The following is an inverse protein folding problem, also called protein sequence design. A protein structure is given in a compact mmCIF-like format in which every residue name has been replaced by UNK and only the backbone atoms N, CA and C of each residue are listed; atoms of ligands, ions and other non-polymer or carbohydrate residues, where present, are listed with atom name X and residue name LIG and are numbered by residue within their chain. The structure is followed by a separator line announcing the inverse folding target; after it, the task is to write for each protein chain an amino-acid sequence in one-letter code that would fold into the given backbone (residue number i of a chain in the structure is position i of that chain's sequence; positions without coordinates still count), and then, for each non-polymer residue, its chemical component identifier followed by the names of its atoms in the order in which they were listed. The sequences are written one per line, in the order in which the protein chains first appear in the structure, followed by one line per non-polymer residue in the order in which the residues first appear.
data_IF_573832960780
#
_entry.id   IF_573832960780
#
_cell.length_a   1.000
_cell.length_b   1.000
_cell.length_c   1.000
_cell.angle_alpha   90.00
_cell.angle_beta   90.00
_cell.angle_gamma   90.00
#
_symmetry.space_group_name_H-M   'P 1'
#
loop_
_entity.id
_entity.type
_entity.pdbx_description
1 polymer ?
#
# COMPACT_ATOMS: atom_id res chain seq x y z
N UNK A 1 -10.67 -19.36 -3.02
CA UNK A 1 -11.99 -18.49 -2.70
C UNK A 1 -11.93 -18.19 -4.36
N UNK A 2 -12.75 -18.85 -5.17
CA UNK A 2 -12.89 -18.01 -6.42
C UNK A 2 -13.68 -16.63 -6.34
N UNK A 3 -13.33 -15.59 -6.78
CA UNK A 3 -13.64 -14.35 -6.74
C UNK A 3 -15.14 -14.22 -7.78
N UNK A 4 -16.00 -14.56 -7.61
CA UNK A 4 -16.82 -14.26 -8.28
C UNK A 4 -17.09 -13.10 -9.16
N UNK A 5 -17.14 -12.48 -10.10
CA UNK A 5 -17.47 -11.25 -10.57
C UNK A 5 -18.64 -10.97 -10.87
N UNK A 6 -19.15 -10.12 -9.83
CA UNK A 6 -20.33 -9.85 -9.98
C UNK A 6 -20.39 -8.57 -10.98
N UNK A 7 -21.48 -9.23 -12.18
CA UNK A 7 -21.81 -8.17 -12.90
C UNK A 7 -22.84 -7.69 -12.53
N UNK A 8 -22.71 -6.45 -12.28
CA UNK A 8 -23.22 -4.89 -12.11
C UNK A 8 -22.31 -3.85 -12.45
N UNK A 9 -21.44 -3.42 -13.41
CA UNK A 9 -21.00 -1.81 -13.51
C UNK A 9 -21.53 -1.40 -14.66
N UNK A 10 -23.38 -1.35 -15.10
CA UNK A 10 -23.99 -0.62 -15.86
C UNK A 10 -24.77 -0.27 -14.97
N UNK A 11 -24.41 0.76 -13.99
CA UNK A 11 -25.07 1.24 -13.19
C UNK A 11 -25.91 2.91 -13.81
N UNK A 12 -26.66 2.35 -14.54
CA UNK A 12 -27.42 3.43 -15.46
C UNK A 12 -28.12 4.68 -14.02
N UNK A 13 -27.98 5.11 -13.44
CA UNK A 13 -28.77 6.37 -12.81
C UNK A 13 -29.53 6.72 -13.70
N UNK A 14 -31.14 6.12 -13.71
CA UNK A 14 -32.34 6.98 -14.49
C UNK A 14 -32.50 7.62 -13.36
N UNK A 15 -31.76 8.70 -13.87
CA UNK A 15 -32.23 10.15 -13.17
C UNK A 15 -33.44 10.87 -14.06
N UNK A 16 -34.61 10.86 -13.23
CA UNK A 16 -35.85 11.33 -14.19
C UNK A 16 -35.32 12.50 -15.20
N UNK A 17 -35.78 12.25 -16.16
CA UNK A 17 -35.34 12.75 -17.93
C UNK A 17 -36.09 14.64 -17.58
N UNK A 18 -35.50 15.67 -17.06
CA UNK A 18 -34.67 16.93 -17.19
C UNK A 18 -34.50 17.00 -18.68
N UNK A 19 -34.88 17.51 -19.59
CA UNK A 19 -34.62 17.73 -20.65
C UNK A 19 -32.79 18.30 -20.75
N UNK A 20 -31.93 17.71 -20.60
CA UNK A 20 -30.39 17.91 -20.19
C UNK A 20 -30.15 18.38 -21.77
N UNK A 21 -29.60 19.11 -22.11
CA UNK A 21 -29.13 19.87 -23.98
C UNK A 21 -27.82 18.63 -23.76
N UNK A 22 -27.98 18.55 -25.38
CA UNK A 22 -26.02 18.05 -25.72
C UNK A 22 -25.46 18.99 -25.09
N UNK A 23 -25.14 20.33 -25.06
CA UNK A 23 -24.27 21.05 -24.27
C UNK A 23 -23.53 20.69 -23.15
N UNK A 24 -24.95 20.57 -22.39
CA UNK A 24 -24.70 20.34 -21.05
C UNK A 24 -24.03 18.72 -20.38
N UNK A 25 -24.59 17.82 -21.32
CA UNK A 25 -23.85 16.85 -21.30
C UNK A 25 -21.84 16.78 -21.19
N UNK A 26 -21.87 17.21 -22.55
CA UNK A 26 -20.40 17.25 -22.84
C UNK A 26 -19.66 18.38 -21.66
N UNK A 27 -20.43 19.44 -21.27
CA UNK A 27 -19.41 20.26 -20.00
C UNK A 27 -19.62 19.08 -19.12
N UNK A 28 -20.81 18.25 -18.48
CA UNK A 28 -20.61 17.30 -17.54
C UNK A 28 -19.29 16.68 -17.91
N UNK A 29 -19.08 16.06 -18.75
CA UNK A 29 -17.97 14.98 -19.17
C UNK A 29 -16.61 15.75 -19.60
N UNK A 30 -16.68 16.92 -19.75
CA UNK A 30 -15.31 17.76 -19.68
C UNK A 30 -14.68 18.11 -18.65
N UNK A 31 -15.69 18.47 -17.28
CA UNK A 31 -15.56 18.82 -15.79
C UNK A 31 -15.13 17.75 -15.02
N UNK A 32 -15.49 16.19 -15.35
CA UNK A 32 -15.36 15.28 -15.23
C UNK A 32 -13.80 14.93 -15.18
N UNK A 33 -13.72 15.31 -16.76
CA UNK A 33 -12.43 14.76 -17.26
C UNK A 33 -11.11 15.77 -15.97
N UNK A 34 -11.32 17.23 -16.55
CA UNK A 34 -10.84 18.19 -15.52
C UNK A 34 -10.27 18.10 -14.64
N UNK A 35 -11.25 17.32 -13.18
CA UNK A 35 -11.15 17.57 -12.21
C UNK A 35 -10.08 16.42 -12.10
N UNK A 36 -10.33 15.24 -13.03
CA UNK A 36 -9.49 13.95 -12.42
C UNK A 36 -7.86 14.38 -13.36
N UNK A 37 -7.49 14.82 -14.12
CA UNK A 37 -6.58 15.66 -14.65
C UNK A 37 -5.98 16.42 -13.20
N UNK A 38 -6.36 17.59 -12.98
CA UNK A 38 -6.05 18.19 -11.44
C UNK A 38 -5.53 17.21 -10.60
N UNK A 39 -5.84 16.52 -10.30
CA UNK A 39 -6.29 15.78 -9.12
C UNK A 39 -4.38 14.81 -9.35
N UNK A 40 -4.29 13.98 -10.13
CA UNK A 40 -3.63 13.52 -11.11
C UNK A 40 -2.26 14.37 -10.92
N UNK A 41 -2.56 15.67 -11.41
CA UNK A 41 -1.23 16.51 -11.60
C UNK A 41 -1.38 17.12 -9.89
N UNK A 42 -1.62 17.04 -9.61
CA UNK A 42 -1.12 17.84 -7.58
C UNK A 42 -1.03 16.61 -6.70
N UNK A 43 -1.14 15.36 -6.80
CA UNK A 43 -1.08 14.05 -6.65
C UNK A 43 0.51 13.59 -6.92
N UNK A 44 1.03 13.68 -8.32
CA UNK A 44 1.91 13.10 -8.64
C UNK A 44 2.81 14.06 -8.94
N UNK A 45 2.48 15.96 -8.24
CA UNK A 45 3.43 16.59 -8.42
C UNK A 45 5.30 16.49 -8.54
N UNK A 46 5.27 15.51 -7.07
CA UNK A 46 6.99 15.29 -7.12
C UNK A 46 7.50 14.65 -7.48
N UNK A 47 6.78 13.81 -9.17
CA UNK A 47 7.52 13.35 -10.10
C UNK A 47 7.37 13.78 -11.39
N UNK A 48 6.38 15.36 -11.38
CA UNK A 48 6.23 16.08 -12.59
C UNK A 48 4.90 15.91 -12.55
N UNK A 49 3.51 15.63 -11.89
CA UNK A 49 2.33 15.53 -12.26
C UNK A 49 1.80 14.94 -13.34
N UNK A 50 1.09 14.94 -14.27
CA UNK A 50 0.24 14.23 -15.57
C UNK A 50 1.58 13.80 -16.13
N UNK A 51 2.62 14.85 -16.57
CA UNK A 51 3.63 13.86 -17.41
C UNK A 51 4.48 13.62 -16.98
N UNK A 52 4.69 13.46 -15.45
CA UNK A 52 5.60 12.90 -14.57
C UNK A 52 5.06 11.44 -14.26
N UNK A 53 3.54 11.28 -14.19
CA UNK A 53 2.81 9.80 -14.10
C UNK A 53 3.61 9.17 -15.33
N UNK A 54 2.83 9.74 -16.66
CA UNK A 54 3.04 9.16 -18.23
C UNK A 54 4.30 8.65 -17.95
N UNK A 55 5.33 9.51 -18.01
CA UNK A 55 6.54 9.25 -18.19
C UNK A 55 7.42 7.67 -17.63
N UNK A 56 6.85 8.31 -16.43
CA UNK A 56 7.13 7.11 -15.40
C UNK A 56 6.44 5.27 -15.68
N UNK A 57 5.08 5.52 -15.92
CA UNK A 57 4.65 4.36 -16.54
C UNK A 57 5.60 4.13 -17.95
N UNK A 58 5.58 4.41 -19.09
CA UNK A 58 6.56 4.01 -20.10
C UNK A 58 8.12 3.71 -19.80
N UNK A 59 8.80 4.47 -19.11
CA UNK A 59 10.10 3.83 -18.42
C UNK A 59 9.90 2.47 -17.96
N UNK A 60 8.45 2.22 -16.92
CA UNK A 60 8.96 1.05 -16.03
C UNK A 60 7.98 0.16 -17.48
N UNK A 61 7.62 0.32 -18.27
CA UNK A 61 7.15 -0.75 -19.54
C UNK A 61 8.67 -0.63 -20.30
N UNK A 62 9.25 0.25 -20.38
CA UNK A 62 10.13 -0.15 -21.68
C UNK A 62 11.11 -1.08 -20.53
N UNK A 63 11.26 -1.00 -19.14
CA UNK A 63 12.39 -1.65 -18.46
C UNK A 63 11.95 -3.41 -18.84
N UNK A 64 10.99 -3.16 -19.01
CA UNK A 64 10.14 -4.78 -18.69
C UNK A 64 10.47 -5.45 -20.30
N UNK A 65 10.44 -4.85 -21.09
CA UNK A 65 10.32 -5.34 -22.48
C UNK A 65 12.05 -5.33 -22.84
N UNK A 66 12.39 -4.83 -22.57
CA UNK A 66 14.19 -4.91 -22.28
C UNK A 66 14.95 -5.79 -22.24
N UNK A 67 14.46 -6.72 -20.97
CA UNK A 67 14.53 -7.60 -20.23
C UNK A 67 14.44 -9.30 -21.23
N UNK A 68 13.04 -9.12 -21.65
CA UNK A 68 12.18 -10.20 -22.26
C UNK A 68 13.49 -10.55 -23.58
N UNK A 69 14.04 -9.31 -24.49
CA UNK A 69 14.89 -9.35 -24.99
C UNK A 69 16.46 -9.69 -24.23
N UNK A 70 16.44 -9.81 -23.43
CA UNK A 70 17.84 -9.87 -22.76
C UNK A 70 17.98 -11.66 -22.81
N UNK A 71 16.63 -11.71 -22.40
CA UNK A 71 16.31 -14.02 -22.39
C UNK A 71 17.09 -14.28 -23.55
N UNK A 72 17.05 -13.61 -24.52
CA UNK A 72 17.39 -14.03 -26.07
C UNK A 72 18.99 -14.04 -26.44
N UNK A 73 19.44 -12.55 -25.87
CA UNK A 73 21.09 -12.78 -26.19
C UNK A 73 21.65 -12.92 -24.58
N UNK A 74 22.33 -14.75 -24.91
CA UNK A 74 23.74 -13.90 -24.12
C UNK A 74 24.53 -12.96 -24.40
N UNK A 75 25.23 -12.25 -23.60
CA UNK A 75 26.39 -10.78 -24.01
C UNK A 75 25.54 -9.54 -24.09
N UNK A 76 24.99 -9.33 -23.23
CA UNK A 76 25.37 -7.70 -22.42
C UNK A 76 24.38 -6.99 -21.70
N UNK A 77 24.93 -7.54 -20.51
CA UNK A 77 24.43 -6.49 -19.84
C UNK A 77 24.64 -6.41 -17.84
N UNK A 78 26.39 -6.87 -18.07
CA UNK A 78 27.01 -6.43 -16.93
C UNK A 78 27.31 -5.08 -16.28
N UNK A 79 26.57 -3.82 -17.21
CA UNK A 79 26.22 -2.77 -16.24
C UNK A 79 25.20 -2.85 -14.78
N UNK A 80 24.22 -3.63 -14.99
CA UNK A 80 22.87 -3.27 -14.17
C UNK A 80 23.48 -4.30 -13.13
N UNK A 81 24.59 -5.67 -13.27
CA UNK A 81 24.51 -6.54 -11.79
C UNK A 81 25.81 -5.81 -10.84
N UNK A 82 25.44 -4.45 -11.51
CA UNK A 82 27.26 -4.17 -10.38
C UNK A 82 26.67 -2.73 -9.37
N UNK A 83 25.10 -3.68 -8.93
CA UNK A 83 24.38 -2.99 -7.90
C UNK A 83 24.08 -4.54 -7.60
N UNK A 84 25.05 -4.59 -6.61
CA UNK A 84 24.68 -6.00 -5.38
C UNK A 84 23.74 -6.04 -4.46
N UNK A 85 22.68 -5.51 -4.13
CA UNK A 85 21.33 -5.37 -3.39
C UNK A 85 21.49 -6.58 -2.90
N UNK A 86 22.67 -6.78 -1.58
CA UNK A 86 22.04 -8.24 -0.56
C UNK A 86 20.88 -7.65 -0.23
N UNK A 87 20.25 -8.81 -0.02
CA UNK A 87 19.13 -9.13 0.33
C UNK A 87 19.16 -9.92 1.80
N UNK A 88 18.48 -9.64 3.10
CA UNK A 88 19.04 -10.23 4.17
C UNK A 88 17.40 -9.89 4.88
N UNK A 89 17.38 -11.33 5.98
CA UNK A 89 16.14 -11.84 6.65
C UNK A 89 16.38 -10.97 7.67
N UNK A 90 15.04 -10.05 7.84
CA UNK A 90 15.66 -9.34 8.72
C UNK A 90 14.82 -9.63 10.12
N UNK A 91 15.78 -9.81 11.69
CA UNK A 91 15.91 -10.34 12.72
C UNK A 91 15.18 -9.96 14.18
N UNK A 92 14.93 -10.27 15.06
CA UNK A 92 13.72 -9.93 15.89
C UNK A 92 13.31 -10.55 17.07
N UNK A 93 11.84 -10.09 17.81
CA UNK A 93 11.75 -10.67 18.70
C UNK A 93 9.64 -11.58 18.40
N UNK A 94 10.10 -12.51 18.99
CA UNK A 94 8.81 -13.77 19.01
C UNK A 94 7.88 -13.70 20.54
N UNK A 95 6.77 -13.26 19.65
CA UNK A 95 5.48 -12.71 20.89
C UNK A 95 4.61 -13.80 21.26
N UNK A 96 4.91 -14.99 21.56
CA UNK A 96 3.95 -16.10 21.34
C UNK A 96 4.20 -16.85 22.98
N UNK A 97 4.30 -15.83 23.99
CA UNK A 97 4.41 -16.36 25.40
C UNK A 97 3.24 -16.37 26.18
N UNK A 98 1.79 -16.02 26.09
CA UNK A 98 0.65 -16.65 26.90
C UNK A 98 -0.39 -16.70 25.99
N UNK A 99 -0.98 -17.57 26.38
CA UNK A 99 -2.20 -17.90 25.35
C UNK A 99 -3.85 -17.67 26.09
N UNK A 100 -4.20 -17.56 27.21
CA UNK A 100 -5.35 -16.67 27.93
C UNK A 100 -5.86 -15.96 27.89
N UNK A 101 -5.13 -15.10 27.62
CA UNK A 101 -4.94 -13.55 27.21
C UNK A 101 -5.66 -13.08 25.98
N UNK A 102 -5.22 -13.66 24.92
CA UNK A 102 -5.23 -13.33 23.25
C UNK A 102 -6.39 -13.77 22.86
N UNK A 103 -7.24 -14.82 23.33
CA UNK A 103 -8.92 -15.14 23.45
C UNK A 103 -9.60 -14.17 23.68
N UNK A 104 -9.60 -13.46 24.42
CA UNK A 104 -10.22 -12.09 25.03
C UNK A 104 -10.39 -10.98 24.41
N UNK A 105 -9.09 -10.79 23.76
CA UNK A 105 -8.67 -9.56 23.12
C UNK A 105 -9.44 -9.60 21.36
N UNK A 106 -9.61 -10.86 21.22
CA UNK A 106 -10.13 -10.93 19.85
C UNK A 106 -11.43 -10.76 19.35
N UNK A 107 -12.19 -10.57 20.10
CA UNK A 107 -13.71 -9.55 20.54
C UNK A 107 -14.20 -8.44 20.18
N UNK A 108 -12.88 -7.36 20.57
CA UNK A 108 -13.23 -6.27 20.82
C UNK A 108 -12.02 -5.12 19.89
N UNK A 109 -11.03 -5.20 19.69
CA UNK A 109 -10.11 -5.24 18.83
C UNK A 109 -9.61 -3.57 19.53
N UNK A 110 -9.97 -2.29 19.03
CA UNK A 110 -9.85 -1.35 19.03
C UNK A 110 -10.72 -0.58 20.97
N UNK A 111 -11.73 -1.22 20.75
CA UNK A 111 -12.59 -0.64 21.87
C UNK A 111 -12.10 -1.65 23.18
N UNK A 112 -11.70 -3.17 23.28
CA UNK A 112 -10.84 -3.81 24.09
C UNK A 112 -9.67 -3.16 24.62
N UNK A 113 -8.68 -2.06 23.91
CA UNK A 113 -7.52 -1.59 23.60
C UNK A 113 -8.08 -0.26 25.15
N UNK A 114 -8.80 -0.07 24.73
CA UNK A 114 -9.37 1.36 25.51
C UNK A 114 -10.01 1.00 26.69
N UNK A 115 -10.77 0.23 26.75
CA UNK A 115 -11.41 -0.28 27.50
C UNK A 115 -10.50 -1.18 28.87
N UNK A 116 -9.45 -1.57 28.16
CA UNK A 116 -8.67 -2.29 29.14
C UNK A 116 -7.37 -0.94 29.24
N UNK A 117 -7.45 -0.02 28.68
CA UNK A 117 -6.16 1.02 29.01
C UNK A 117 -7.72 1.96 30.26
N UNK A 118 -8.82 1.88 30.21
CA UNK A 118 -9.80 2.54 31.09
C UNK A 118 -10.03 1.73 32.43
N UNK A 119 -9.52 -0.07 32.75
CA UNK A 119 -9.54 -0.73 33.63
C UNK A 119 -8.08 -0.51 33.82
N UNK A 120 -7.36 -0.41 33.50
CA UNK A 120 -5.66 0.00 34.26
C UNK A 120 -5.60 1.02 34.76
N UNK A 121 -6.06 2.04 34.06
CA UNK A 121 -5.58 3.82 34.67
C UNK A 121 -6.48 4.59 35.31
N UNK A 122 -8.02 3.77 35.00
CA UNK A 122 -9.39 4.70 34.92
C UNK A 122 -9.40 6.08 34.34
N UNK A 123 -8.82 6.26 33.32
CA UNK A 123 -9.02 7.34 32.29
C UNK A 123 -8.92 6.24 30.81
N UNK A 124 -10.38 7.27 30.47
CA UNK A 124 -10.97 6.83 28.98
C UNK A 124 -10.44 7.46 28.37
N UNK A 125 -9.64 6.49 27.10
CA UNK A 125 -9.46 7.44 25.81
C UNK A 125 -10.44 6.78 24.42
N UNK A 126 -10.06 7.27 23.39
CA UNK A 126 -10.55 7.31 22.46
C UNK A 126 -9.27 6.87 21.35
N UNK A 127 -8.96 5.90 20.42
CA UNK A 127 -8.48 5.74 19.44
C UNK A 127 -8.73 6.26 18.34
N UNK A 128 -7.87 7.27 17.50
CA UNK A 128 -8.11 8.54 16.72
C UNK A 128 -8.12 7.12 15.37
N UNK A 129 -8.85 6.96 14.37
CA UNK A 129 -8.72 6.12 13.12
C UNK A 129 -8.64 6.67 11.83
N UNK A 130 -8.07 6.85 11.35
CA UNK A 130 -7.87 7.30 9.60
C UNK A 130 -8.20 6.17 8.55
N UNK A 131 -9.06 6.62 7.96
CA UNK A 131 -9.54 5.41 6.87
C UNK A 131 -9.11 6.00 5.22
N UNK A 132 -8.33 5.40 4.20
CA UNK A 132 -7.91 5.95 2.82
C UNK A 132 -8.96 5.07 2.37
N UNK A 133 -9.96 5.86 1.09
CA UNK A 133 -10.75 4.94 0.73
C UNK A 133 -10.66 5.54 -1.11
N UNK A 134 -11.43 4.88 -1.56
CA UNK A 134 -11.63 5.71 -3.21
C UNK A 134 -12.99 5.71 -3.83
N UNK A 135 -13.27 6.02 -4.80
CA UNK A 135 -14.63 6.25 -5.74
C UNK A 135 -15.04 5.48 -6.58
N UNK A 136 -13.48 3.90 -6.53
CA UNK A 136 -14.25 3.06 -7.31
C UNK A 136 -15.55 2.70 -6.62
N UNK A 137 -16.45 2.06 -7.17
CA UNK A 137 -17.76 1.11 -7.17
C UNK A 137 -18.74 2.60 -5.87
N UNK A 138 -18.15 3.42 -6.17
CA UNK A 138 -18.95 4.68 -5.17
C UNK A 138 -18.48 4.42 -4.03
N UNK A 139 -17.31 3.25 -3.27
CA UNK A 139 -17.06 3.16 -2.43
C UNK A 139 -16.62 3.97 -0.93
N UNK A 140 -16.25 5.50 -1.37
CA UNK A 140 -16.04 5.86 -0.72
C UNK A 140 -17.52 6.76 0.52
N UNK A 141 -18.75 7.39 -0.50
CA UNK A 141 -19.85 7.13 -0.49
C UNK A 141 -20.70 6.48 0.72
N UNK A 142 -20.34 4.96 -0.04
CA UNK A 142 -20.49 4.28 1.03
C UNK A 142 -20.34 3.42 2.54
N UNK A 143 -18.90 4.19 2.77
CA UNK A 143 -18.21 3.87 3.66
C UNK A 143 -18.79 4.85 4.38
N UNK A 144 -18.65 6.64 4.02
CA UNK A 144 -19.29 7.69 4.84
C UNK A 144 -20.67 7.29 5.16
N UNK A 145 -22.03 7.08 3.91
CA UNK A 145 -22.93 6.52 4.99
C UNK A 145 -23.71 5.43 5.97
N UNK A 146 -22.52 4.72 5.90
CA UNK A 146 -22.20 3.20 6.83
C UNK A 146 -21.79 4.01 8.26
N UNK A 147 -21.27 4.70 8.33
CA UNK A 147 -20.64 5.42 9.59
C UNK A 147 -21.79 6.52 10.14
N UNK A 148 -22.21 7.32 9.33
CA UNK A 148 -23.24 7.98 9.53
C UNK A 148 -24.68 7.03 10.10
N UNK A 149 -24.71 6.10 9.20
CA UNK A 149 -26.06 5.05 10.14
C UNK A 149 -25.75 4.34 11.07
N UNK A 150 -24.62 3.93 11.35
CA UNK A 150 -24.25 3.43 12.85
C UNK A 150 -23.84 4.43 14.25
N UNK A 151 -24.14 6.02 13.97
CA UNK A 151 -23.77 6.68 14.64
C UNK A 151 -22.19 6.58 15.11
N UNK A 152 -21.40 6.97 14.42
CA UNK A 152 -20.09 6.48 14.25
C UNK A 152 -19.45 5.43 15.22
N UNK A 153 -20.19 4.75 15.66
CA UNK A 153 -20.22 3.63 15.91
C UNK A 153 -19.98 3.54 17.75
N UNK A 154 -20.86 4.91 18.17
CA UNK A 154 -20.71 5.41 19.37
C UNK A 154 -19.11 6.04 19.44
N UNK A 155 -18.15 6.06 18.67
CA UNK A 155 -17.10 7.04 18.89
C UNK A 155 -16.81 8.48 18.55
N UNK A 156 -17.99 9.06 17.98
CA UNK A 156 -17.64 10.16 17.85
C UNK A 156 -17.19 11.04 16.71
N UNK A 157 -17.72 11.55 15.33
CA UNK A 157 -17.10 11.89 14.48
C UNK A 157 -16.05 12.35 14.30
N UNK A 158 -15.20 12.66 15.13
CA UNK A 158 -14.43 13.57 15.36
C UNK A 158 -13.59 12.82 15.59
N UNK A 159 -13.29 11.36 16.24
CA UNK A 159 -12.27 10.39 16.22
C UNK A 159 -12.08 9.49 15.11
N UNK A 160 -12.44 9.96 13.78
CA UNK A 160 -12.14 9.59 12.51
C UNK A 160 -12.08 10.04 11.74
N UNK A 161 -11.26 10.07 10.93
CA UNK A 161 -10.65 10.68 9.06
C UNK A 161 -10.48 9.99 8.06
N UNK A 162 -11.79 10.37 6.99
CA UNK A 162 -12.15 9.71 5.75
C UNK A 162 -11.28 10.85 4.89
N UNK A 163 -10.14 9.94 4.26
CA UNK A 163 -9.47 10.73 2.81
C UNK A 163 -9.42 9.67 1.86
N UNK A 164 -9.99 10.13 0.95
CA UNK A 164 -10.03 9.71 -0.70
C UNK A 164 -9.15 9.79 -1.47
N UNK A 165 -8.32 8.81 -2.47
CA UNK A 165 -7.29 8.58 -3.42
C UNK A 165 -7.80 8.84 -4.29
N UNK A 166 -6.73 9.55 -5.25
CA UNK A 166 -6.79 9.82 -6.64
C UNK A 166 -7.36 8.84 -7.40
N UNK A 167 -8.02 8.87 -8.82
CA UNK A 167 -8.02 8.00 -9.52
C UNK A 167 -7.11 8.25 -10.78
N UNK A 168 -6.32 7.61 -10.76
CA UNK A 168 -5.29 7.63 -12.06
C UNK A 168 -5.70 6.38 -13.30
N UNK A 169 -5.39 7.53 -14.71
CA UNK A 169 -5.20 6.89 -15.89
C UNK A 169 -5.21 5.21 -16.36
N UNK A 170 -5.39 4.69 -17.18
CA UNK A 170 -5.09 3.45 -17.22
C UNK A 170 -4.76 3.34 -18.87
N UNK A 171 -3.48 2.92 -18.70
CA UNK A 171 -2.43 3.17 -19.48
C UNK A 171 -2.00 1.94 -20.49
N UNK A 172 -2.26 2.07 -22.02
CA UNK A 172 -2.06 0.72 -23.12
C UNK A 172 -0.49 0.43 -22.98
N UNK A 173 -0.21 -1.09 -22.37
CA UNK A 173 1.24 -1.87 -22.45
C UNK A 173 1.11 -1.96 -24.08
N UNK A 174 0.67 -1.88 -25.00
CA UNK A 174 0.69 -2.02 -26.50
C UNK A 174 1.97 -0.57 -27.25
N UNK A 175 1.27 0.33 -26.72
CA UNK A 175 1.05 1.99 -27.34
C UNK A 175 1.58 2.68 -26.34
N UNK A 176 1.21 2.96 -24.84
CA UNK A 176 1.88 3.90 -24.21
C UNK A 176 0.40 4.81 -24.13
N UNK A 177 -0.65 4.79 -25.01
CA UNK A 177 -1.70 5.57 -24.43
C UNK A 177 -2.78 5.28 -23.67
N UNK A 178 -3.70 6.28 -23.48
CA UNK A 178 -4.76 6.06 -22.03
C UNK A 178 -5.74 5.47 -22.63
N UNK A 179 -6.24 4.10 -22.03
CA UNK A 179 -7.57 3.73 -22.64
C UNK A 179 -8.31 4.73 -22.01
N UNK A 180 -9.74 4.50 -22.94
CA UNK A 180 -10.66 5.35 -23.48
C UNK A 180 -12.09 4.37 -23.42
N UNK A 181 -13.21 4.70 -22.49
CA UNK A 181 -14.30 3.95 -23.00
C UNK A 181 -15.33 4.97 -23.51
N UNK A 182 -14.98 6.56 -24.10
CA UNK A 182 -15.44 7.07 -25.05
C UNK A 182 -15.49 8.30 -24.47
N UNK A 183 -15.30 9.55 -25.93
CA UNK A 183 -14.97 11.00 -25.25
C UNK A 183 -15.05 10.97 -24.08
N UNK A 184 -13.88 12.15 -23.93
CA UNK A 184 -13.32 12.78 -22.70
C UNK A 184 -13.58 11.68 -21.00
N UNK A 185 -13.99 10.70 -21.77
CA UNK A 185 -14.17 9.12 -20.46
C UNK A 185 -12.76 8.59 -21.13
N UNK A 186 -12.24 8.81 -19.69
CA UNK A 186 -10.93 7.95 -19.51
C UNK A 186 -10.85 6.49 -18.81
N UNK A 187 -10.35 5.40 -19.18
CA UNK A 187 -10.62 4.35 -17.86
C UNK A 187 -9.77 4.81 -16.88
N UNK A 188 -10.40 5.03 -15.23
CA UNK A 188 -9.35 4.86 -14.48
C UNK A 188 -9.02 4.26 -13.09
N UNK A 189 -8.26 3.53 -12.59
CA UNK A 189 -8.11 3.23 -11.58
C UNK A 189 -7.82 3.60 -10.35
N UNK A 190 -7.53 3.03 -9.01
CA UNK A 190 -6.87 3.36 -8.09
C UNK A 190 -5.28 3.42 -8.01
N UNK A 191 -4.78 4.30 -7.86
CA UNK A 191 -2.84 4.17 -7.74
C UNK A 191 -2.65 3.53 -6.43
N UNK A 192 -3.29 2.70 -6.00
CA UNK A 192 -2.70 1.21 -5.07
C UNK A 192 -2.68 2.01 -3.86
N UNK A 193 -2.31 1.46 -2.30
CA UNK A 193 -2.03 1.16 -1.18
C UNK A 193 -0.97 1.86 -0.75
N UNK A 194 -0.18 2.26 -1.72
CA UNK A 194 0.99 2.75 -1.01
C UNK A 194 0.78 4.65 -1.16
N UNK A 195 -0.23 5.22 -1.68
CA UNK A 195 -0.21 6.63 -2.06
C UNK A 195 -0.96 6.61 -1.19
N UNK A 196 -1.58 6.34 0.35
CA UNK A 196 -1.48 6.32 1.96
C UNK A 196 -0.53 7.39 2.08
N UNK A 197 0.79 7.99 2.00
CA UNK A 197 1.59 8.34 3.04
C UNK A 197 1.76 9.64 2.60
N UNK A 198 1.98 9.53 1.16
CA UNK A 198 1.57 11.73 0.59
C UNK A 198 0.14 11.88 0.52
N UNK A 199 -0.60 10.76 0.31
CA UNK A 199 -2.05 11.59 0.72
C UNK A 199 -2.30 11.46 2.40
N UNK A 200 -1.56 11.00 2.91
CA UNK A 200 -2.19 11.25 4.38
C UNK A 200 -1.10 12.62 4.72
N UNK A 201 -0.20 13.04 4.00
CA UNK A 201 0.68 14.64 3.84
C UNK A 201 -0.55 15.75 3.59
N UNK A 202 -0.68 15.70 2.54
CA UNK A 202 -1.19 16.27 1.53
C UNK A 202 -2.94 16.56 2.06
N UNK A 203 -3.90 15.72 3.26
CA UNK A 203 -4.62 15.86 3.75
C UNK A 203 -4.79 15.98 5.15
N UNK A 204 -3.35 16.67 5.73
CA UNK A 204 -3.42 16.99 6.84
C UNK A 204 -3.85 16.02 7.78
N UNK A 205 -3.52 14.40 7.61
CA UNK A 205 -4.08 13.12 8.26
C UNK A 205 -2.66 13.35 9.42
N UNK A 206 -1.60 13.73 9.14
CA UNK A 206 -0.94 13.52 9.79
C UNK A 206 -0.57 15.07 11.42
N UNK A 207 -1.24 15.83 11.04
CA UNK A 207 -1.22 17.05 11.92
C UNK A 207 -2.90 16.53 12.96
N UNK A 208 -3.92 15.76 12.01
CA UNK A 208 -4.83 15.16 12.52
C UNK A 208 -4.41 14.08 13.59
N UNK A 209 -3.39 14.11 13.62
CA UNK A 209 -3.28 12.90 14.59
C UNK A 209 -2.70 13.17 15.79
N UNK A 210 -1.66 14.44 15.47
CA UNK A 210 -0.68 15.19 16.26
C UNK A 210 -2.07 15.73 17.01
N UNK A 211 -2.94 16.37 16.61
CA UNK A 211 -3.96 17.38 17.31
C UNK A 211 -5.05 16.19 18.28
N UNK A 212 -4.72 15.05 17.94
CA UNK A 212 -5.22 13.82 19.31
C UNK A 212 -3.94 13.05 20.03
N UNK A 213 -2.73 13.89 20.14
CA UNK A 213 -1.92 13.80 20.77
C UNK A 213 -1.03 12.90 20.57
N UNK A 214 -1.04 11.98 19.45
CA UNK A 214 -0.72 10.77 18.92
C UNK A 214 1.31 10.61 18.28
N UNK A 215 1.89 9.92 18.38
CA UNK A 215 3.32 9.91 18.00
C UNK A 215 3.67 8.73 17.16
N UNK A 216 2.52 7.85 17.29
CA UNK A 216 2.79 6.38 16.28
C UNK A 216 1.56 5.90 15.68
N UNK A 217 1.28 5.31 14.55
CA UNK A 217 0.16 4.31 14.23
C UNK A 217 0.22 2.83 14.24
N UNK A 218 -0.49 2.62 13.96
CA UNK A 218 -0.50 1.33 13.41
C UNK A 218 -1.90 1.27 12.24
N UNK A 219 -0.84 0.24 11.23
CA UNK A 219 -1.65 0.49 9.45
C UNK A 219 -1.65 -0.87 9.06
N UNK A 220 -2.86 -1.09 8.62
CA UNK A 220 -3.40 -2.41 8.17
C UNK A 220 -4.87 -2.60 6.91
N UNK A 221 -4.21 -3.40 6.15
CA UNK A 221 -5.80 -3.39 5.05
C UNK A 221 -7.25 -3.86 5.84
N UNK A 222 -8.15 -3.84 5.50
CA UNK A 222 -9.61 -3.37 5.87
C UNK A 222 -10.20 -5.23 5.62
N UNK A 223 -9.14 -5.82 4.65
CA UNK A 223 -9.54 -7.26 4.62
C UNK A 223 -8.78 -8.46 5.28
N UNK A 224 -8.21 -7.97 6.23
CA UNK A 224 -7.13 -8.47 6.82
C UNK A 224 -7.91 -8.38 8.50
N UNK A 225 -9.08 -8.82 8.38
CA UNK A 225 -10.17 -9.18 9.82
C UNK A 225 -9.28 -9.59 10.88
N UNK A 226 -8.21 -10.75 10.96
CA UNK A 226 -7.32 -11.92 11.80
C UNK A 226 -6.43 -10.61 12.34
N UNK A 227 -5.79 -9.43 12.01
CA UNK A 227 -5.08 -8.69 12.23
C UNK A 227 -5.35 -7.99 13.61
N UNK A 228 -6.52 -7.87 13.93
CA UNK A 228 -7.28 -7.08 15.14
C UNK A 228 -7.89 -7.99 16.15
N UNK A 229 -7.67 -9.38 15.81
CA UNK A 229 -8.24 -10.58 16.69
C UNK A 229 -7.32 -10.92 17.71
N UNK A 230 -5.94 -10.49 17.88
CA UNK A 230 -4.81 -11.18 18.87
C UNK A 230 -4.47 -9.97 19.48
N UNK A 231 -3.20 -10.40 19.78
CA UNK A 231 -2.16 -9.40 20.63
C UNK A 231 -1.50 -8.39 19.71
N UNK A 232 -1.34 -9.06 18.72
CA UNK A 232 -0.30 -8.49 17.87
C UNK A 232 -0.04 -7.47 17.61
N UNK A 233 -1.47 -6.50 16.73
CA UNK A 233 -1.19 -4.98 17.05
C UNK A 233 -0.70 -4.29 18.22
N UNK A 234 -1.18 -4.53 19.44
CA UNK A 234 -1.05 -4.06 20.53
C UNK A 234 0.72 -4.09 20.64
N UNK A 235 1.07 -5.60 20.43
CA UNK A 235 2.41 -5.63 20.87
C UNK A 235 3.68 -4.92 19.75
N UNK A 236 3.01 -5.12 18.55
CA UNK A 236 4.02 -4.47 17.32
C UNK A 236 3.67 -2.93 17.96
N UNK A 237 2.64 -1.99 18.26
CA UNK A 237 2.82 -0.89 18.99
C UNK A 237 3.82 -0.34 19.83
N UNK A 238 3.81 -1.12 21.12
CA UNK A 238 4.10 -1.77 22.35
C UNK A 238 5.77 -1.85 22.28
N UNK A 239 6.42 -2.67 21.12
CA UNK A 239 7.87 -2.76 21.14
C UNK A 239 7.95 -2.03 19.89
N UNK A 240 7.57 -0.95 18.82
CA UNK A 240 7.90 0.23 18.19
C UNK A 240 7.46 1.45 18.94
N UNK A 241 6.93 1.76 20.25
CA UNK A 241 7.10 2.59 20.99
C UNK A 241 8.33 2.47 21.92
N UNK A 242 8.46 0.96 22.47
CA UNK A 242 9.20 0.73 24.00
C UNK A 242 10.98 0.91 22.92
N UNK A 243 10.89 0.96 21.93
CA UNK A 243 12.53 1.02 21.48
C UNK A 243 12.63 1.78 20.37
N UNK A 244 11.72 3.07 20.19
CA UNK A 244 11.97 3.81 19.65
C UNK A 244 12.09 3.77 17.75
N UNK A 245 11.49 2.63 17.04
CA UNK A 245 11.67 2.56 15.60
C UNK A 245 10.69 3.30 15.00
N UNK A 246 10.96 3.56 13.86
CA UNK A 246 10.75 4.25 12.72
C UNK A 246 9.60 3.54 11.68
N UNK A 247 9.44 2.25 11.70
CA UNK A 247 8.77 1.57 10.89
C UNK A 247 9.13 0.22 11.29
N UNK A 248 7.84 -0.83 11.65
CA UNK A 248 7.80 -2.21 11.98
C UNK A 248 6.85 -3.45 10.85
N UNK A 249 7.22 -4.41 10.61
CA UNK A 249 6.28 -5.17 10.08
C UNK A 249 6.14 -6.15 11.19
N UNK A 250 4.25 -6.60 11.00
CA UNK A 250 3.99 -7.96 11.08
C UNK A 250 4.18 -8.50 10.19
N UNK A 251 4.73 -10.02 10.77
CA UNK A 251 4.67 -11.24 9.32
C UNK A 251 4.37 -12.20 9.75
N UNK A 252 4.53 -12.79 8.98
CA UNK A 252 3.96 -14.62 9.60
C UNK A 252 4.95 -15.57 8.81
N UNK A 253 5.18 -16.95 9.16
CA UNK A 253 5.55 -17.92 8.22
C UNK A 253 4.87 -17.89 6.46
N UNK A 254 5.46 -17.63 5.22
CA UNK A 254 5.20 -17.94 4.44
C UNK A 254 4.54 -19.11 4.23
N UNK A 255 3.13 -19.36 3.75
CA UNK A 255 3.05 -20.74 3.30
C UNK A 255 3.52 -21.16 1.93
N UNK A 256 3.90 -22.47 1.31
CA UNK A 256 4.15 -22.68 -0.03
C UNK A 256 3.13 -22.34 -0.76
N UNK A 257 3.22 -21.45 -1.87
CA UNK A 257 2.16 -21.09 -3.19
C UNK A 257 1.55 -19.93 -3.03
N UNK A 258 2.26 -19.00 -1.49
CA UNK A 258 0.99 -18.30 -1.09
C UNK A 258 0.92 -16.97 -1.94
N UNK A 259 0.30 -16.16 -1.99
CA UNK A 259 0.40 -14.85 -2.99
C UNK A 259 0.41 -13.47 -2.05
N UNK A 260 1.04 -13.57 -0.86
CA UNK A 260 2.06 -12.73 -0.08
C UNK A 260 3.28 -12.25 -0.47
N UNK A 261 3.57 -11.34 -0.54
CA UNK A 261 5.22 -10.91 -0.52
C UNK A 261 6.31 -11.08 0.37
N UNK A 262 7.65 -11.10 0.46
CA UNK A 262 8.07 -11.19 1.40
C UNK A 262 9.28 -9.94 2.03
N UNK A 263 9.30 -9.85 3.12
CA UNK A 263 9.84 -8.59 3.86
C UNK A 263 11.51 -9.01 3.86
N UNK A 264 12.60 -8.24 3.30
CA UNK A 264 13.33 -8.25 2.74
C UNK A 264 14.47 -6.82 3.83
N UNK A 265 15.23 -7.08 4.02
CA UNK A 265 16.31 -5.77 4.34
C UNK A 265 17.58 -5.85 2.99
N UNK A 266 17.37 -4.70 2.54
CA UNK A 266 18.38 -4.18 1.54
C UNK A 266 19.17 -3.64 2.04
N UNK A 267 20.79 -4.02 1.73
CA UNK A 267 22.12 -3.27 1.90
C UNK A 267 22.40 -2.78 0.52
N UNK A 268 22.55 -1.30 0.43
CA UNK A 268 23.19 -0.24 -0.69
C UNK A 268 24.27 0.28 -0.62
N UNK A 269 25.54 0.08 -1.30
CA UNK A 269 26.23 0.78 -1.19
C UNK A 269 26.67 2.18 -2.10
N UNK A 270 26.74 3.59 -1.31
CA UNK A 270 26.01 4.44 -1.65
C UNK A 270 28.03 5.17 -2.51
N UNK A 271 28.63 4.44 -3.33
CA UNK A 271 29.94 4.75 -4.29
C UNK A 271 30.96 5.51 -2.96
N UNK A 272 30.76 6.03 -2.25
CA UNK A 272 31.26 6.51 -1.08
C UNK A 272 31.98 5.48 -0.23
N UNK A 273 31.69 4.48 -0.22
CA UNK A 273 32.43 3.20 0.34
C UNK A 273 31.37 3.56 1.90
N UNK A 274 30.12 4.65 1.61
CA UNK A 274 29.36 4.36 3.05
C UNK A 274 28.17 2.81 2.38
N UNK A 275 27.31 2.66 3.68
CA UNK A 275 26.08 1.77 3.20
C UNK A 275 25.01 2.24 3.97
N UNK A 276 23.58 2.13 2.82
CA UNK A 276 22.59 2.15 3.19
C UNK A 276 21.94 1.12 3.15
N UNK A 277 20.90 1.23 4.58
CA UNK A 277 20.06 -0.06 4.54
C UNK A 277 18.28 -0.04 4.86
N UNK A 278 17.61 -0.88 4.02
CA UNK A 278 16.33 -0.32 4.11
C UNK A 278 15.58 -1.60 3.86
N UNK A 279 14.96 -1.52 4.86
CA UNK A 279 13.24 -2.48 4.85
C UNK A 279 12.43 -2.37 3.41
N UNK A 280 12.37 -3.52 3.03
CA UNK A 280 11.45 -3.65 1.90
C UNK A 280 10.44 -4.99 1.63
N UNK A 281 9.77 -4.82 1.23
CA UNK A 281 8.68 -5.88 0.44
C UNK A 281 8.95 -6.25 -1.24
N UNK A 282 9.12 -7.16 -1.05
CA UNK A 282 9.23 -7.93 -2.45
C UNK A 282 8.12 -8.83 -2.70
N UNK A 283 7.35 -8.73 -3.32
CA UNK A 283 6.14 -9.52 -3.96
C UNK A 283 6.38 -10.50 -4.81
N UNK A 284 5.62 -11.76 -4.43
CA UNK A 284 5.29 -12.80 -5.40
C UNK A 284 5.61 -12.47 -6.47
N UNK A 285 5.20 -11.86 -6.82
CA UNK A 285 5.06 -11.46 -8.74
C UNK A 285 6.35 -11.30 -9.18
N UNK A 286 7.76 -10.91 -8.34
CA UNK A 286 8.91 -10.06 -8.96
C UNK A 286 9.55 -11.40 -7.90
N UNK A 287 9.59 -12.17 -7.99
CA UNK A 287 10.49 -13.29 -7.22
C UNK A 287 11.18 -13.62 -8.03
N UNK A 288 10.80 -14.25 -9.06
CA UNK A 288 11.75 -14.59 -10.70
C UNK A 288 12.67 -13.42 -10.90
N UNK A 289 12.81 -12.11 -10.87
CA UNK A 289 12.93 -10.86 -11.35
C UNK A 289 14.41 -10.81 -10.13
N UNK A 290 14.24 -11.44 -8.77
CA UNK A 290 15.76 -11.38 -7.99
C UNK A 290 15.98 -12.72 -7.47
N UNK A 291 15.70 -13.64 -8.40
CA UNK A 291 16.26 -14.69 -8.37
C UNK A 291 15.78 -15.58 -6.94
N UNK A 292 14.53 -15.51 -6.64
CA UNK A 292 14.06 -15.93 -5.54
C UNK A 292 13.26 -17.29 -5.88
N UNK A 293 13.69 -18.59 -5.43
CA UNK A 293 12.82 -19.58 -5.65
C UNK A 293 11.55 -19.87 -4.65
N UNK A 294 10.86 -19.83 -5.00
CA UNK A 294 9.65 -20.37 -4.44
C UNK A 294 8.87 -21.92 -4.22
N UNK A 295 10.09 -22.75 -3.45
CA UNK A 295 10.13 -23.68 -3.59
C UNK A 295 9.57 -24.40 -2.11
N UNK A 296 9.36 -25.31 -2.29
CA UNK A 296 9.16 -26.80 -0.62
C UNK A 296 10.41 -26.45 -0.25
N UNK A 297 10.29 -25.64 1.23
CA UNK A 297 11.79 -25.45 2.03
C UNK A 297 12.01 -27.05 2.53
N UNK A 298 13.05 -27.91 2.02
CA UNK A 298 13.37 -28.42 2.74
C UNK A 298 13.84 -28.79 3.81
N UNK A 299 13.53 -29.89 5.10
CA UNK A 299 14.38 -29.37 6.39
C UNK A 299 15.67 -28.95 6.41
N UNK A 300 16.64 -29.52 5.15
CA UNK A 300 17.75 -29.05 5.30
C UNK A 300 18.63 -28.03 4.34
N UNK A 301 17.28 -27.61 3.59
CA UNK A 301 17.43 -26.35 2.56
C UNK A 301 18.21 -25.15 3.15
N UNK A 302 19.33 -24.63 2.75
CA UNK A 302 20.46 -23.66 3.03
C UNK A 302 19.95 -22.28 2.72
N UNK A 303 18.51 -22.43 2.39
CA UNK A 303 17.63 -21.15 1.60
C UNK A 303 17.00 -20.14 2.99
N UNK A 304 17.23 -19.26 2.61
CA UNK A 304 16.37 -17.63 3.53
C UNK A 304 15.67 -17.72 3.48
N UNK A 305 15.01 -18.36 4.62
CA UNK A 305 13.13 -18.43 4.85
C UNK A 305 12.53 -16.42 5.17
N UNK A 306 12.60 -16.10 3.98
CA UNK A 306 12.35 -14.48 4.66
C UNK A 306 10.30 -14.51 5.16
N UNK A 307 10.63 -13.69 5.91
CA UNK A 307 8.96 -13.36 6.57
C UNK A 307 8.22 -12.65 5.45
N UNK A 308 6.98 -13.50 5.42
CA UNK A 308 5.90 -13.05 4.92
C UNK A 308 5.56 -11.80 5.07
N UNK A 309 4.72 -10.61 4.17
CA UNK A 309 4.58 -9.42 4.50
C UNK A 309 3.00 -9.28 4.20
N UNK A 310 2.66 -9.33 5.67
CA UNK A 310 0.95 -9.04 5.87
C UNK A 310 0.11 -7.69 6.29
N UNK A 311 1.09 -6.72 5.59
CA UNK A 311 0.67 -5.18 5.28
C UNK A 311 -0.01 -4.72 6.59
N UNK A 312 0.77 -5.74 7.92
CA UNK A 312 0.13 -5.36 9.24
C UNK A 312 1.07 -4.07 9.37
N UNK A 313 1.47 -2.47 9.72
CA UNK A 313 2.56 -2.15 10.27
C UNK A 313 2.53 -1.43 11.60
N UNK A 314 3.33 -1.06 11.81
CA UNK A 314 4.00 -0.12 13.06
C UNK A 314 4.43 1.60 12.55
N UNK A 315 4.24 2.06 12.41
CA UNK A 315 5.04 3.54 11.88
C UNK A 315 4.86 5.01 13.07
N UNK A 316 6.18 5.17 13.29
CA UNK A 316 5.98 6.33 13.86
C UNK A 316 5.72 7.95 12.52
N UNK A 317 4.54 8.54 13.24
CA UNK A 317 3.88 9.40 12.48
C UNK A 317 5.19 10.34 12.13
N UNK A 318 6.27 10.66 12.59
CA UNK A 318 6.76 12.09 12.27
C UNK A 318 7.90 11.38 10.94
N UNK A 319 8.56 10.35 11.11
CA UNK A 319 9.31 9.77 10.20
C UNK A 319 8.42 9.41 9.08
N UNK A 320 6.59 9.32 9.35
CA UNK A 320 6.19 8.88 7.50
C UNK A 320 6.02 10.57 7.20
N UNK A 321 4.98 11.11 8.07
CA UNK A 321 5.26 12.62 7.34
C UNK A 321 6.52 13.39 6.52
N UNK A 322 7.63 13.40 7.34
CA UNK A 322 9.01 13.58 6.80
C UNK A 322 8.90 13.02 5.48
N UNK A 323 8.27 11.30 4.84
CA UNK A 323 8.62 11.41 3.65
C UNK A 323 7.26 11.07 2.67
N UNK A 324 6.20 11.24 3.59
CA UNK A 324 5.05 12.37 2.83
C UNK A 324 5.13 14.05 2.06
N UNK A 325 5.68 14.32 3.17
CA UNK A 325 6.28 15.78 2.65
C UNK A 325 7.31 15.74 1.15
N UNK A 326 8.15 14.34 0.86
CA UNK A 326 9.35 14.41 0.50
C UNK A 326 8.98 14.70 -0.75
N UNK A 327 8.76 15.98 -1.51
CA UNK A 327 8.35 16.54 -2.75
C UNK A 327 9.37 16.01 -4.00
N UNK A 328 9.70 14.54 -3.57
CA UNK A 328 10.25 13.58 -4.85
C UNK A 328 9.83 11.98 -4.78
N UNK A 329 10.43 11.38 -5.44
CA UNK A 329 9.60 10.10 -5.57
C UNK A 329 9.86 9.14 -4.58
N UNK A 330 10.72 9.86 -3.39
CA UNK A 330 10.44 9.08 -2.34
C UNK A 330 8.48 8.87 -0.94
N UNK A 331 8.26 10.29 -1.44
CA UNK A 331 6.70 10.15 -1.22
C UNK A 331 6.01 9.32 -2.02
N UNK A 332 6.26 8.20 -2.57
CA UNK A 332 5.60 7.56 -3.91
C UNK A 332 6.07 5.65 -3.89
N UNK A 333 6.51 5.54 -2.68
CA UNK A 333 7.05 4.43 -2.47
C UNK A 333 6.51 3.06 -3.36
N UNK A 334 7.26 2.22 -3.77
CA UNK A 334 7.06 0.51 -4.71
C UNK A 334 6.52 1.11 -5.89
N UNK A 335 6.78 2.09 -6.25
CA UNK A 335 6.48 2.15 -7.77
C UNK A 335 6.23 0.89 -8.62
N UNK A 336 5.25 0.22 -9.64
CA UNK A 336 5.38 -1.05 -10.03
C UNK A 336 4.37 -0.87 -11.36
N UNK A 337 4.53 -1.70 -11.98
CA UNK A 337 2.95 -2.15 -12.95
C UNK A 337 2.52 -3.62 -12.93
N UNK A 338 1.25 -3.89 -13.16
CA UNK A 338 1.29 -5.26 -13.20
C UNK A 338 0.62 -5.43 -14.21
N UNK A 339 1.19 -6.32 -14.92
CA UNK A 339 0.83 -6.41 -16.48
C UNK A 339 -0.26 -8.14 -16.75
N UNK A 340 -0.29 -8.30 -15.41
CA UNK A 340 -0.88 -9.94 -15.19
C UNK A 340 -2.19 -10.07 -15.36
N UNK A 341 -2.87 -8.74 -15.20
CA UNK A 341 -4.86 -8.52 -15.20
C UNK A 341 -5.14 -7.84 -16.13
N UNK A 342 -5.53 -8.31 -17.52
CA UNK A 342 -6.33 -7.51 -18.56
C UNK A 342 -7.70 -6.54 -17.62
N UNK A 343 -7.59 -5.43 -18.25
CA UNK A 343 -8.24 -4.19 -17.98
C UNK A 343 -9.72 -4.36 -19.08
N UNK A 344 -10.67 -4.82 -18.43
CA UNK A 344 -11.65 -4.90 -19.25
C UNK A 344 -12.89 -3.53 -19.27
N UNK A 345 -13.06 -3.02 -20.35
CA UNK A 345 -13.77 -1.93 -20.35
C UNK A 345 -14.65 -1.92 -21.57
N UNK A 346 -15.60 -0.75 -21.71
CA UNK A 346 -16.67 -0.96 -22.27
C UNK A 346 -16.57 0.66 -23.52
N UNK A 347 -16.16 0.37 -24.60
CA UNK A 347 -16.02 1.61 -25.45
C UNK A 347 -17.72 1.46 -26.35
N UNK A 348 -18.63 2.84 -26.30
CA UNK A 348 -19.70 2.94 -27.01
C UNK A 348 -20.81 1.66 -26.67
N UNK A 349 -20.23 0.65 -27.58
CA UNK A 349 -21.38 -0.88 -27.52
C UNK A 349 -20.58 -2.20 -27.63
N UNK A 350 -19.39 -1.83 -27.24
CA UNK A 350 -18.44 -2.88 -27.11
C UNK A 350 -17.55 -3.02 -26.43
N UNK A 351 -17.51 -4.38 -25.93
CA UNK A 351 -16.41 -5.06 -24.86
C UNK A 351 -15.07 -5.60 -25.21
N UNK A 352 -13.98 -4.72 -24.64
CA UNK A 352 -12.85 -4.48 -24.92
C UNK A 352 -12.38 -5.41 -23.81
N UNK A 353 -11.07 -6.01 -24.38
CA UNK A 353 -10.26 -6.64 -23.00
C UNK A 353 -8.74 -6.14 -23.66
N UNK A 354 -8.43 -5.19 -22.80
CA UNK A 354 -6.30 -4.41 -23.05
C UNK A 354 -5.61 -4.78 -22.27
N UNK A 355 -4.29 -5.20 -22.25
CA UNK A 355 -3.00 -5.25 -21.78
C UNK A 355 -3.17 -3.54 -21.17
N UNK A 356 -4.39 -3.19 -20.24
CA UNK A 356 -3.93 -2.13 -19.71
C UNK A 356 -2.81 -1.81 -18.26
N UNK A 357 -2.11 -0.51 -17.69
CA UNK A 357 -1.47 -0.65 -16.73
C UNK A 357 -1.80 0.52 -15.94
N UNK A 358 -1.32 0.62 -14.98
CA UNK A 358 -1.20 2.02 -13.89
C UNK A 358 -0.19 2.02 -13.01
N UNK A 359 0.47 3.12 -12.80
CA UNK A 359 1.30 2.96 -11.03
C UNK A 359 0.51 2.34 -10.51
N UNK A 360 0.83 1.45 -9.68
CA UNK A 360 1.16 1.03 -8.26
C UNK A 360 1.99 1.43 -7.54
N UNK A 361 1.02 2.29 -6.63
CA UNK A 361 2.32 2.56 -5.42
C UNK A 361 1.82 1.49 -4.40
N UNK A 362 3.06 0.48 -3.27
CA UNK A 362 3.16 0.07 -2.42
C UNK A 362 3.49 0.18 -1.19
N UNK A 363 2.69 0.26 0.24
CA UNK A 363 3.10 0.47 1.31
C UNK A 363 4.69 0.04 1.98
N UNK A 364 5.47 1.03 0.98
CA UNK A 364 7.10 0.44 1.30
C UNK A 364 8.08 1.73 1.71
N UNK A 365 8.05 1.78 2.91
CA UNK A 365 8.93 3.03 3.13
C UNK A 365 10.35 2.53 2.98
N UNK A 366 11.09 2.82 1.73
CA UNK A 366 12.30 2.51 2.12
C UNK A 366 13.37 3.84 2.28
N UNK A 367 13.53 3.92 3.53
CA UNK A 367 14.46 4.52 4.44
C UNK A 367 14.66 4.46 5.61
N UNK A 368 15.64 4.06 5.87
CA UNK A 368 16.50 3.98 7.37
C UNK A 368 17.59 4.61 7.33
N UNK A 369 18.34 6.31 7.88
CA UNK A 369 19.17 6.49 8.00
C UNK A 369 19.67 6.55 9.25
N UNK A 370 21.24 5.86 8.42
CA UNK A 370 22.00 5.28 9.51
C UNK A 370 23.23 5.04 9.03
N UNK A 371 23.99 6.56 9.65
CA UNK A 371 25.54 6.30 9.17
C UNK A 371 26.09 6.31 11.05
N UNK A 372 26.73 4.74 11.08
CA UNK A 372 27.10 4.92 12.08
C UNK A 372 28.01 3.40 12.14
N UNK A 373 28.75 2.84 11.83
CA UNK A 373 29.83 1.68 12.20
C UNK A 373 29.09 0.54 13.61
N UNK A 374 27.81 1.26 14.27
CA UNK A 374 27.29 -0.05 14.81
C UNK A 374 26.89 -1.03 14.07
N UNK A 375 26.56 -2.22 14.76
CA UNK A 375 25.84 -3.42 14.46
C UNK A 375 24.25 -3.40 14.35
N UNK A 376 23.89 -2.73 12.67
CA UNK A 376 22.93 -2.19 12.43
C UNK A 376 21.66 -3.35 12.71
N UNK A 377 21.91 -4.67 13.17
CA UNK A 377 21.09 -5.45 13.21
C UNK A 377 20.33 -5.58 14.26
N UNK A 378 21.14 -4.71 15.36
CA UNK A 378 20.04 -4.14 16.64
C UNK A 378 19.01 -3.39 16.53
N UNK A 379 18.85 -2.42 15.63
CA UNK A 379 18.42 -1.40 15.32
C UNK A 379 16.64 -1.73 14.10
N UNK A 380 16.85 -3.11 13.72
CA UNK A 380 15.60 -3.85 13.05
C UNK A 380 14.77 -4.96 13.71
N UNK A 381 13.67 -5.33 13.50
CA UNK A 381 13.17 -6.15 14.80
C UNK A 381 12.04 -6.82 13.87
N UNK A 382 12.61 -8.45 13.55
CA UNK A 382 11.12 -9.45 13.35
C UNK A 382 10.21 -9.07 14.38
N UNK A 383 8.89 -9.16 13.77
CA UNK A 383 7.41 -9.13 14.42
C UNK A 383 7.29 -10.45 13.63
N UNK A 384 7.42 -11.73 13.88
CA UNK A 384 6.74 -12.87 13.77
C UNK A 384 6.79 -13.99 14.36
N UNK A 385 5.68 -14.74 14.71
CA UNK A 385 4.99 -15.56 14.99
C UNK A 385 3.69 -15.75 15.22
N UNK A 386 2.66 -16.03 14.66
CA UNK A 386 0.99 -16.68 14.67
C UNK A 386 1.00 -18.10 14.40
N UNK A 387 1.74 -18.82 14.76
CA UNK A 387 1.62 -20.16 14.84
C UNK A 387 1.57 -20.77 16.51
N UNK A 388 0.68 -21.55 16.76
CA UNK A 388 0.92 -22.42 18.15
C UNK A 388 1.08 -23.71 17.27
N UNK A 389 2.12 -24.30 18.04
CA UNK A 389 2.38 -25.79 17.66
C UNK A 389 1.06 -26.55 17.42
#
# INVERSE_FOLDING_TARGET
MIETWDKDDAGVEVEKAGKSTRSSVVDAALNKLLKTLDEVEKFYDCIGGIIGYQLVVLELLLSQTAKVRSTLSSHTSESFKNMLQKFHVPFGTNLLKDIEYASQAALWGLEAREHLYFKVFGKQCTTPVAIMTSSVKNNHKHISALFEKHGWFGRGRQNFHLFEQPMVPVVSAEDGQWLCSGPLSRVCKPGGHGAIWKLAYDKGVFEWFYSHGRKAATARQVSNVVAATDVTLLALAGIGLKHEKKLGFASCRRNFGATEGINVLIEKENGNGQWEYGLSCIEYTEFEKYGIKDGPVSFDSLQAEFPANTNVLYIDLKAAEMIGASKSRSCLPGMVLNLKKPVTFVDRFRYFSSNGVRLLLRVIVTKAFGSGGGNILEKMIKIISLDRE
#
